data_IF_901013324856
#
_entry.id   IF_901013324856
#
_cell.length_a   1.000
_cell.length_b   1.000
_cell.length_c   1.000
_cell.angle_alpha   90.00
_cell.angle_beta   90.00
_cell.angle_gamma   90.00
#
_symmetry.space_group_name_H-M   'P 1'
#
loop_
_entity.id
_entity.type
_entity.pdbx_description
1 polymer ?
#
# COMPACT_ATOMS: atom_id res chain seq x y z
N UNK A 1 10.47 -10.18 21.71
CA UNK A 1 9.50 -8.97 21.80
C UNK A 1 8.08 -9.80 22.02
N UNK A 2 7.46 -10.26 21.37
CA UNK A 2 6.02 -10.95 21.27
C UNK A 2 5.84 -11.89 21.92
N UNK A 3 6.82 -12.69 22.97
CA UNK A 3 7.27 -13.65 23.62
C UNK A 3 6.30 -15.13 22.76
N UNK A 4 6.38 -15.46 21.67
CA UNK A 4 6.09 -16.35 20.63
C UNK A 4 6.94 -17.14 19.92
N UNK A 5 6.67 -18.39 19.66
CA UNK A 5 7.49 -19.37 18.89
C UNK A 5 7.50 -18.77 17.30
N UNK A 6 8.71 -18.39 16.43
CA UNK A 6 8.89 -18.43 15.65
C UNK A 6 8.65 -19.26 14.36
N UNK A 7 7.02 -19.37 13.52
CA UNK A 7 6.89 -20.12 12.36
C UNK A 7 7.80 -18.93 11.28
N UNK A 8 8.72 -19.65 10.61
CA UNK A 8 9.44 -19.20 9.60
C UNK A 8 9.75 -20.06 8.38
N UNK A 9 8.94 -19.81 7.10
CA UNK A 9 8.66 -20.71 6.36
C UNK A 9 8.82 -20.18 4.68
N UNK A 10 9.20 -20.40 3.82
CA UNK A 10 9.71 -19.85 2.86
C UNK A 10 8.22 -20.70 1.52
N UNK A 11 8.21 -22.05 2.30
CA UNK A 11 7.08 -22.89 1.37
C UNK A 11 5.90 -21.67 0.46
N UNK A 12 5.54 -22.70 -0.88
CA UNK A 12 4.47 -21.44 -1.66
C UNK A 12 3.55 -22.70 -2.48
N UNK A 13 2.45 -22.84 -2.55
CA UNK A 13 1.92 -23.88 -3.23
C UNK A 13 1.80 -23.79 -5.05
N UNK A 14 2.40 -22.24 -5.05
CA UNK A 14 2.81 -22.40 -6.05
C UNK A 14 4.56 -21.61 -6.68
N UNK A 15 5.59 -22.57 -7.42
CA UNK A 15 6.20 -22.20 -7.56
C UNK A 15 6.41 -20.32 -7.96
N UNK A 16 7.40 -20.11 -7.30
CA UNK A 16 7.40 -18.47 -7.93
C UNK A 16 8.77 -18.46 -8.94
N UNK A 17 8.96 -17.92 -10.32
CA UNK A 17 10.06 -17.57 -11.07
C UNK A 17 10.07 -15.92 -10.81
N UNK A 18 11.29 -15.36 -10.58
CA UNK A 18 11.18 -14.07 -10.14
C UNK A 18 12.48 -13.53 -11.23
N UNK A 19 12.17 -12.49 -11.93
CA UNK A 19 13.13 -11.90 -13.16
C UNK A 19 13.26 -10.58 -13.45
N UNK A 20 13.82 -9.96 -14.12
CA UNK A 20 14.23 -8.50 -14.31
C UNK A 20 14.08 -8.57 -16.31
N UNK A 21 12.77 -7.92 -16.50
CA UNK A 21 12.97 -7.57 -18.13
C UNK A 21 13.89 -6.45 -18.54
N UNK A 22 13.84 -6.55 -19.58
CA UNK A 22 14.95 -5.75 -20.25
C UNK A 22 14.93 -5.67 -21.81
N UNK A 23 14.35 -5.07 -23.16
CA UNK A 23 14.52 -4.81 -24.16
C UNK A 23 14.32 -6.03 -24.94
N UNK A 24 13.35 -7.26 -24.26
CA UNK A 24 12.69 -8.19 -25.27
C UNK A 24 13.46 -9.40 -25.11
N UNK A 25 13.82 -9.49 -23.26
CA UNK A 25 14.34 -10.38 -22.66
C UNK A 25 13.75 -10.14 -21.31
N UNK A 26 14.03 -11.58 -20.39
CA UNK A 26 13.90 -11.58 -18.93
C UNK A 26 15.20 -12.62 -18.68
N UNK A 27 15.55 -11.70 -17.40
CA UNK A 27 16.91 -12.48 -16.93
C UNK A 27 16.46 -13.13 -15.95
N UNK A 28 15.85 -14.28 -15.54
CA UNK A 28 15.70 -14.92 -14.17
C UNK A 28 16.55 -15.16 -13.02
N UNK A 29 16.00 -15.41 -11.72
CA UNK A 29 17.51 -15.26 -11.07
C UNK A 29 18.09 -16.58 -10.68
N UNK A 30 17.57 -17.52 -11.65
CA UNK A 30 18.41 -18.45 -11.95
C UNK A 30 19.81 -18.53 -12.83
N UNK A 31 19.47 -17.72 -13.54
CA UNK A 31 20.19 -17.12 -14.49
C UNK A 31 19.55 -17.28 -16.20
N UNK A 32 18.05 -18.27 -16.34
CA UNK A 32 17.91 -18.47 -17.37
C UNK A 32 17.44 -17.52 -18.04
N UNK A 33 17.30 -17.39 -19.50
CA UNK A 33 16.85 -16.03 -20.40
C UNK A 33 15.45 -16.37 -21.16
N UNK A 34 14.69 -15.64 -20.99
CA UNK A 34 13.84 -16.19 -22.04
C UNK A 34 13.47 -14.63 -22.56
N UNK A 35 13.27 -14.78 -24.58
CA UNK A 35 12.75 -13.83 -25.16
C UNK A 35 11.48 -13.76 -25.11
N UNK A 36 10.93 -12.28 -25.13
CA UNK A 36 9.58 -11.80 -25.65
C UNK A 36 9.53 -10.83 -26.34
N UNK A 37 8.32 -11.14 -26.96
CA UNK A 37 8.36 -10.60 -28.30
C UNK A 37 7.77 -8.87 -27.82
N UNK A 38 8.60 -8.05 -28.20
CA UNK A 38 8.85 -6.83 -28.13
C UNK A 38 8.29 -5.85 -29.33
N UNK A 39 6.88 -6.24 -29.89
CA UNK A 39 6.40 -5.10 -30.69
C UNK A 39 5.92 -3.80 -30.44
N UNK A 40 5.86 -3.39 -29.03
CA UNK A 40 5.05 -2.34 -28.74
C UNK A 40 6.25 -1.26 -27.65
N UNK A 41 6.49 -0.06 -28.15
CA UNK A 41 7.25 0.56 -27.16
C UNK A 41 7.04 0.55 -25.38
N UNK A 42 5.95 -0.02 -25.04
CA UNK A 42 5.82 0.06 -23.65
C UNK A 42 6.24 -1.61 -23.02
N UNK A 43 7.38 -1.76 -22.22
CA UNK A 43 7.90 -3.02 -22.16
C UNK A 43 7.36 -3.91 -20.72
N UNK A 44 6.14 -2.87 -20.33
CA UNK A 44 5.21 -3.61 -19.15
C UNK A 44 4.02 -4.29 -20.40
N UNK A 45 3.60 -3.67 -21.07
CA UNK A 45 2.46 -3.96 -21.79
C UNK A 45 3.47 -5.34 -22.85
N UNK A 46 4.29 -5.44 -23.51
CA UNK A 46 4.79 -6.67 -23.91
C UNK A 46 4.49 -7.53 -22.99
N UNK A 47 5.53 -7.78 -21.85
CA UNK A 47 5.07 -8.93 -20.81
C UNK A 47 3.50 -9.31 -20.82
N UNK A 48 2.80 -8.64 -20.26
CA UNK A 48 1.41 -8.57 -20.23
C UNK A 48 0.55 -9.44 -21.46
N UNK A 49 0.76 -8.86 -22.90
CA UNK A 49 0.21 -9.72 -24.18
C UNK A 49 0.96 -10.88 -23.81
N UNK A 50 2.39 -11.08 -24.20
CA UNK A 50 2.54 -12.49 -23.81
C UNK A 50 2.21 -12.98 -22.84
N UNK A 51 1.80 -13.07 -21.78
CA UNK A 51 1.19 -13.69 -20.98
C UNK A 51 -0.48 -14.43 -21.84
N UNK A 52 -1.18 -12.94 -21.92
CA UNK A 52 -2.17 -13.16 -22.17
C UNK A 52 -2.36 -14.36 -23.71
N UNK A 53 -1.26 -14.15 -24.89
CA UNK A 53 -1.05 -15.02 -26.04
C UNK A 53 -0.84 -16.52 -24.97
N UNK A 54 -0.36 -16.89 -24.38
CA UNK A 54 -0.24 -17.93 -23.11
C UNK A 54 -1.36 -18.48 -22.52
N UNK A 55 -2.82 -17.82 -22.72
CA UNK A 55 -3.73 -18.40 -22.14
C UNK A 55 -3.68 -17.47 -20.15
N UNK A 56 -3.03 -16.87 -19.84
CA UNK A 56 -2.77 -16.24 -18.66
C UNK A 56 -3.00 -15.41 -18.26
N UNK A 57 -3.16 -15.02 -17.34
CA UNK A 57 -3.64 -13.04 -16.92
C UNK A 57 -2.28 -12.40 -16.09
N UNK A 58 -1.95 -11.48 -16.59
CA UNK A 58 -1.36 -9.97 -16.00
C UNK A 58 -1.73 -8.96 -14.59
N UNK A 59 -1.07 -9.07 -13.92
CA UNK A 59 -1.51 -8.10 -12.62
C UNK A 59 0.00 -7.02 -13.18
N UNK A 60 -0.50 -5.54 -13.67
CA UNK A 60 0.71 -4.75 -13.42
C UNK A 60 0.59 -3.70 -12.72
N UNK A 61 1.62 -3.67 -11.61
CA UNK A 61 1.67 -2.80 -10.66
C UNK A 61 2.49 -0.89 -11.37
N UNK A 62 1.65 -0.48 -10.86
CA UNK A 62 2.19 1.08 -11.34
C UNK A 62 2.15 1.81 -10.28
N UNK A 63 2.75 2.69 -10.36
CA UNK A 63 2.69 3.54 -8.85
C UNK A 63 1.57 5.12 -8.95
N UNK A 64 0.65 5.36 -9.92
CA UNK A 64 -0.32 6.97 -10.02
C UNK A 64 -1.12 5.72 -10.34
N UNK A 65 -2.25 6.58 -9.73
CA UNK A 65 -3.21 6.17 -9.72
C UNK A 65 -3.98 6.45 -12.03
N UNK A 66 -3.30 7.65 -12.09
CA UNK A 66 -3.61 7.80 -13.60
C UNK A 66 -2.32 6.93 -14.89
N UNK A 67 -1.31 6.63 -14.21
CA UNK A 67 -0.45 5.82 -14.60
C UNK A 67 -1.27 4.23 -14.68
N UNK A 68 -2.29 3.45 -14.04
CA UNK A 68 -3.35 2.60 -14.08
C UNK A 68 -4.16 2.73 -14.96
N UNK A 69 -4.51 3.93 -14.92
CA UNK A 69 -5.58 3.90 -15.77
C UNK A 69 -5.62 4.24 -17.45
N UNK A 70 -4.08 4.87 -17.34
CA UNK A 70 -3.69 5.09 -18.75
C UNK A 70 -3.17 3.61 -19.27
N UNK A 71 -2.42 2.87 -18.73
CA UNK A 71 -1.99 1.40 -18.98
C UNK A 71 -3.21 0.27 -19.47
N UNK A 72 -4.07 0.71 -18.83
CA UNK A 72 -5.26 -0.36 -19.04
C UNK A 72 -6.16 0.04 -20.37
N UNK A 73 -6.17 1.23 -20.16
CA UNK A 73 -6.81 1.84 -21.55
C UNK A 73 -5.90 1.69 -22.57
N UNK A 74 -4.91 1.77 -22.86
CA UNK A 74 -3.77 1.23 -23.98
C UNK A 74 -3.65 -0.18 -23.79
N UNK A 75 -3.80 -0.85 -22.83
CA UNK A 75 -4.00 -2.34 -22.95
C UNK A 75 -5.12 -3.15 -23.64
N UNK A 76 -6.24 -2.30 -23.03
CA UNK A 76 -7.68 -2.61 -24.11
C UNK A 76 -7.90 -3.05 -25.73
N UNK A 77 -7.64 -2.17 -26.15
CA UNK A 77 -7.92 -3.06 -27.51
C UNK A 77 -7.06 -3.92 -28.23
N UNK A 78 -5.73 -3.85 -27.77
CA UNK A 78 -4.56 -5.17 -28.05
C UNK A 78 -5.22 -6.32 -27.24
N UNK A 79 -5.86 -6.19 -26.16
CA UNK A 79 -6.01 -7.59 -25.15
C UNK A 79 -7.34 -8.34 -26.11
N UNK A 80 -8.11 -7.15 -26.75
CA UNK A 80 -9.41 -7.28 -27.19
C UNK A 80 -9.62 -8.13 -28.85
N UNK A 81 -8.31 -8.31 -29.52
CA UNK A 81 -8.43 -8.75 -30.39
C UNK A 81 -8.01 -10.40 -29.85
N UNK A 82 -7.75 -10.97 -28.47
CA UNK A 82 -7.10 -12.08 -28.13
C UNK A 82 -8.26 -12.65 -27.41
N UNK A 83 -9.45 -11.71 -27.40
CA UNK A 83 -10.19 -12.59 -26.33
C UNK A 83 -11.17 -13.58 -27.33
N UNK A 84 -11.90 -14.67 -27.13
CA UNK A 84 -13.01 -14.96 -27.95
C UNK A 84 -14.19 -14.50 -28.11
N UNK A 85 -15.28 -14.53 -29.02
CA UNK A 85 -16.80 -13.48 -29.26
C UNK A 85 -17.25 -14.00 -27.40
N UNK A 86 -17.42 -15.47 -26.66
CA UNK A 86 -18.23 -15.27 -25.82
C UNK A 86 -17.42 -14.20 -24.67
N UNK A 87 -16.29 -14.35 -24.55
CA UNK A 87 -15.41 -13.26 -23.40
C UNK A 87 -16.02 -11.92 -23.59
N UNK A 88 -15.83 -11.53 -24.96
CA UNK A 88 -16.25 -10.20 -25.41
C UNK A 88 -17.47 -9.86 -25.09
N UNK A 89 -18.69 -10.75 -24.71
CA UNK A 89 -20.28 -10.79 -24.60
C UNK A 89 -20.36 -10.55 -22.83
N UNK A 90 -19.43 -11.17 -22.16
CA UNK A 90 -19.78 -11.47 -20.85
C UNK A 90 -18.87 -10.12 -20.51
N UNK A 91 -17.75 -9.93 -20.81
CA UNK A 91 -16.95 -8.47 -20.88
C UNK A 91 -17.58 -7.56 -20.91
N UNK A 92 -19.06 -7.47 -22.54
CA UNK A 92 -19.58 -6.22 -22.02
C UNK A 92 -20.77 -5.77 -21.22
N UNK A 93 -21.16 -7.07 -21.08
CA UNK A 93 -22.33 -6.77 -19.34
C UNK A 93 -21.63 -6.24 -18.01
N UNK A 94 -20.41 -7.19 -18.31
CA UNK A 94 -19.88 -6.61 -16.48
C UNK A 94 -19.21 -4.50 -16.56
N UNK A 95 -18.82 -4.52 -18.16
CA UNK A 95 -18.64 -3.10 -17.88
C UNK A 95 -19.93 -2.25 -18.42
N UNK A 96 -20.96 -2.54 -18.40
CA UNK A 96 -21.92 -2.18 -18.49
C UNK A 96 -22.73 -1.96 -16.72
N UNK A 97 -22.59 -3.37 -16.12
CA UNK A 97 -22.65 -3.02 -14.42
C UNK A 97 -21.65 -1.82 -13.94
N UNK A 98 -20.47 -1.99 -14.33
CA UNK A 98 -19.11 -1.18 -13.64
C UNK A 98 -19.59 0.35 -13.99
N UNK A 99 -19.85 0.60 -15.52
CA UNK A 99 -20.51 1.94 -15.83
C UNK A 99 -21.58 2.44 -14.98
N UNK A 100 -22.67 1.51 -14.53
CA UNK A 100 -24.03 2.52 -13.84
C UNK A 100 -23.58 2.10 -12.18
N UNK A 101 -22.57 1.69 -11.66
CA UNK A 101 -22.40 1.64 -10.34
C UNK A 101 -22.98 3.10 -9.39
N UNK A 102 -22.69 4.04 -9.71
CA UNK A 102 -22.98 4.85 -9.57
C UNK A 102 -23.93 6.02 -10.69
N UNK A 103 -25.19 6.60 -10.01
CA UNK A 103 -26.35 6.89 -10.59
C UNK A 103 -26.10 7.66 -11.59
N UNK A 104 -24.81 8.81 -11.46
CA UNK A 104 -24.11 9.48 -12.45
C UNK A 104 -23.08 9.26 -13.09
N UNK A 105 -22.80 8.24 -14.41
CA UNK A 105 -21.22 7.78 -14.21
C UNK A 105 -20.16 8.95 -14.66
N UNK A 106 -19.31 9.32 -13.96
CA UNK A 106 -17.89 9.49 -14.16
C UNK A 106 -16.98 9.74 -15.11
N UNK A 107 -16.27 10.59 -15.80
CA UNK A 107 -15.18 10.11 -16.52
C UNK A 107 -14.28 8.69 -15.83
N UNK A 108 -14.16 8.65 -14.98
CA UNK A 108 -13.61 7.87 -14.54
C UNK A 108 -14.40 6.36 -14.97
N UNK A 109 -15.42 6.23 -14.38
CA UNK A 109 -15.96 5.20 -14.26
C UNK A 109 -16.38 4.86 -16.48
N UNK A 110 -16.49 5.50 -17.07
CA UNK A 110 -16.44 5.95 -18.72
C UNK A 110 -15.66 4.76 -19.11
N UNK A 111 -13.86 5.42 -19.03
CA UNK A 111 -13.00 5.10 -19.10
C UNK A 111 -12.65 3.49 -18.67
N UNK A 112 -13.42 3.18 -17.50
CA UNK A 112 -12.87 1.55 -16.60
C UNK A 112 -14.04 0.56 -17.73
N UNK A 113 -15.44 0.92 -17.64
CA UNK A 113 -16.28 0.61 -18.77
C UNK A 113 -15.30 0.05 -19.97
N UNK A 114 -14.73 1.29 -20.59
CA UNK A 114 -14.12 1.19 -22.01
C UNK A 114 -13.27 -0.09 -21.92
N UNK A 115 -12.26 0.40 -20.71
CA UNK A 115 -11.34 -0.89 -20.28
C UNK A 115 -11.60 -2.10 -20.64
N UNK A 116 -12.62 -2.32 -19.61
CA UNK A 116 -13.37 -3.57 -18.90
C UNK A 116 -13.69 -4.28 -20.37
N UNK A 117 -14.18 -3.93 -21.11
CA UNK A 117 -14.84 -4.11 -22.35
C UNK A 117 -13.86 -4.88 -23.54
N UNK A 118 -12.70 -4.26 -23.50
CA UNK A 118 -11.51 -4.75 -23.97
C UNK A 118 -11.09 -6.02 -23.17
N UNK A 119 -11.29 -6.83 -22.15
CA UNK A 119 -10.32 -7.27 -21.26
C UNK A 119 -9.79 -6.84 -20.47
N UNK A 120 -9.52 -5.69 -20.84
CA UNK A 120 -8.28 -4.58 -19.32
C UNK A 120 -9.29 -4.12 -18.31
N UNK A 121 -8.64 -3.67 -17.16
CA UNK A 121 -8.66 -2.76 -16.05
C UNK A 121 -7.75 -2.24 -15.40
N UNK A 122 -8.00 -1.24 -14.54
CA UNK A 122 -7.41 -0.87 -13.40
C UNK A 122 -7.98 -0.40 -12.64
N UNK A 123 -7.01 -0.46 -11.16
CA UNK A 123 -7.22 -0.47 -10.04
C UNK A 123 -6.74 0.01 -8.76
N UNK A 124 -7.47 0.81 -8.17
CA UNK A 124 -7.33 1.84 -7.33
C UNK A 124 -8.27 2.15 -5.83
N UNK A 125 -7.49 3.45 -5.18
CA UNK A 125 -8.52 4.05 -4.28
C UNK A 125 -10.05 4.51 -4.72
N UNK A 126 -9.60 4.95 -5.80
CA UNK A 126 -10.22 6.26 -6.42
C UNK A 126 -11.99 5.81 -7.14
N UNK A 127 -11.51 4.43 -7.28
CA UNK A 127 -12.74 3.37 -7.53
C UNK A 127 -13.53 3.45 -6.83
N UNK A 128 -15.31 3.14 -6.96
CA UNK A 128 -16.31 3.00 -6.06
C UNK A 128 -15.78 1.29 -4.88
N UNK A 129 -16.14 1.36 -4.32
CA UNK A 129 -16.14 -0.69 -3.66
C UNK A 129 -16.80 -1.58 -4.92
N UNK A 130 -18.00 -1.10 -4.81
CA UNK A 130 -19.01 -1.95 -6.02
C UNK A 130 -17.67 -1.92 -7.04
N UNK A 131 -17.33 -0.95 -7.85
CA UNK A 131 -16.28 -1.15 -9.04
C UNK A 131 -15.29 -1.95 -8.80
N UNK A 132 -14.61 -2.09 -8.04
CA UNK A 132 -13.54 -2.70 -7.54
C UNK A 132 -14.20 -4.01 -7.29
N UNK A 133 -15.23 -4.35 -6.79
CA UNK A 133 -15.34 -6.19 -6.64
C UNK A 133 -15.62 -6.58 -7.88
N UNK A 134 -16.24 -5.61 -8.80
CA UNK A 134 -16.37 -6.44 -10.24
C UNK A 134 -15.56 -6.62 -10.94
N UNK A 135 -14.17 -5.67 -10.78
CA UNK A 135 -13.35 -5.89 -11.25
C UNK A 135 -12.42 -7.00 -10.62
N UNK A 136 -12.70 -7.38 -9.54
CA UNK A 136 -11.77 -8.30 -9.18
C UNK A 136 -12.72 -9.66 -9.17
N UNK A 137 -13.86 -9.42 -9.23
CA UNK A 137 -14.34 -11.11 -9.55
C UNK A 137 -14.03 -11.42 -11.16
N UNK A 138 -14.12 -10.59 -11.82
CA UNK A 138 -14.03 -10.74 -13.44
C UNK A 138 -12.76 -11.21 -13.77
N UNK A 139 -11.78 -11.12 -12.95
CA UNK A 139 -10.43 -10.72 -12.98
C UNK A 139 -9.78 -12.11 -12.42
N UNK A 140 -10.45 -12.66 -10.89
CA UNK A 140 -10.42 -14.50 -10.98
C UNK A 140 -10.91 -15.30 -11.63
N UNK A 141 -11.74 -14.83 -12.30
CA UNK A 141 -12.49 -15.89 -13.72
C UNK A 141 -11.62 -15.77 -14.73
N UNK A 142 -10.54 -14.97 -14.91
CA UNK A 142 -9.63 -14.99 -15.90
C UNK A 142 -10.70 -14.18 -16.92
N UNK A 143 -11.74 -13.37 -16.86
CA UNK A 143 -12.12 -12.67 -17.97
C UNK A 143 -11.15 -11.50 -18.07
N UNK A 144 -11.22 -10.78 -17.46
CA UNK A 144 -10.00 -9.39 -17.56
C UNK A 144 -8.98 -10.53 -17.63
N UNK A 145 -7.81 -10.03 -18.92
CA UNK A 145 -6.29 -10.53 -18.88
C UNK A 145 -5.44 -9.36 -18.15
N UNK A 146 -5.49 -8.71 -18.38
CA UNK A 146 -4.88 -7.57 -17.86
C UNK A 146 -5.15 -6.65 -17.13
N UNK A 147 -4.93 -6.48 -15.84
CA UNK A 147 -4.97 -5.71 -14.58
C UNK A 147 -3.95 -4.63 -13.76
N UNK A 148 -4.08 -3.38 -14.43
CA UNK A 148 -3.43 -2.42 -13.95
C UNK A 148 -3.68 -1.58 -12.70
N UNK A 149 -2.69 -1.80 -11.82
CA UNK A 149 -3.01 -1.70 -9.81
C UNK A 149 -2.35 -0.65 -9.57
N UNK A 150 -2.56 0.09 -8.56
CA UNK A 150 -1.48 0.75 -7.00
C UNK A 150 -1.42 -0.19 -6.83
N UNK A 151 0.13 -0.01 -5.81
CA UNK A 151 0.49 -0.89 -4.83
C UNK A 151 -0.40 -1.16 -3.68
N UNK A 152 -1.33 0.10 -3.64
CA UNK A 152 -2.32 0.06 -2.38
C UNK A 152 -2.82 -1.59 -2.49
N UNK A 153 -3.13 -1.91 -3.94
CA UNK A 153 -3.77 -3.38 -4.05
C UNK A 153 -2.80 -4.49 -3.38
N UNK A 154 -1.68 -4.55 -3.12
CA UNK A 154 -1.03 -5.59 -2.49
C UNK A 154 -0.92 -5.82 -1.50
N UNK A 155 -1.45 -4.89 -0.02
CA UNK A 155 -1.75 -5.52 0.50
C UNK A 155 -3.49 -5.90 1.12
N UNK A 156 -4.27 -5.49 0.42
CA UNK A 156 -5.63 -5.14 0.54
C UNK A 156 -6.60 -6.79 0.23
N UNK A 157 -6.20 -6.93 -0.73
CA UNK A 157 -7.24 -7.85 -1.63
C UNK A 157 -6.70 -9.40 -1.79
N UNK A 158 -6.73 -10.71 -1.84
CA UNK A 158 -6.51 -11.83 -2.82
C UNK A 158 -6.77 -12.28 -3.60
N UNK A 159 -5.56 -11.65 -4.95
CA UNK A 159 -5.98 -11.46 -6.13
C UNK A 159 -4.31 -11.88 -6.98
N UNK A 160 -4.36 -12.98 -7.03
CA UNK A 160 -3.54 -13.27 -7.28
C UNK A 160 -3.44 -13.36 -9.39
N UNK A 161 -2.06 -13.18 -9.97
CA UNK A 161 -2.19 -13.63 -11.22
C UNK A 161 -1.24 -14.58 -11.91
N UNK A 162 -1.71 -14.71 -13.13
CA UNK A 162 -0.55 -15.96 -13.49
C UNK A 162 0.89 -15.25 -13.69
N UNK A 163 1.31 -14.25 -14.12
CA UNK A 163 2.37 -13.38 -14.03
C UNK A 163 2.00 -11.70 -13.22
N UNK A 164 3.05 -11.40 -12.63
CA UNK A 164 2.53 -9.89 -12.05
C UNK A 164 3.81 -9.21 -13.11
N UNK A 165 4.17 -7.90 -13.34
CA UNK A 165 4.61 -7.02 -13.85
C UNK A 165 5.19 -5.79 -12.95
N UNK A 166 5.98 -5.54 -12.50
CA UNK A 166 5.93 -4.62 -11.70
C UNK A 166 6.77 -3.07 -12.83
N UNK A 167 6.17 -2.23 -13.15
CA UNK A 167 6.84 -1.47 -13.66
C UNK A 167 7.74 -0.48 -13.12
N UNK A 168 7.70 -0.22 -12.16
CA UNK A 168 7.88 0.78 -11.31
C UNK A 168 8.10 0.55 -10.19
N UNK A 169 9.69 0.98 -9.74
CA UNK A 169 10.54 0.68 -8.56
C UNK A 169 10.49 2.14 -7.59
N UNK A 170 10.34 3.07 -8.21
CA UNK A 170 10.59 4.28 -7.63
C UNK A 170 9.10 4.86 -7.36
N UNK A 171 8.59 5.53 -6.67
CA UNK A 171 7.44 6.15 -6.12
C UNK A 171 7.37 7.27 -5.76
N UNK A 172 6.95 8.49 -6.26
CA UNK A 172 6.92 10.07 -5.82
C UNK A 172 6.91 10.38 -4.24
N UNK A 173 7.45 11.05 -3.41
CA UNK A 173 7.17 11.27 -2.00
C UNK A 173 7.54 12.78 -1.65
N UNK A 174 6.21 13.38 -1.60
CA UNK A 174 6.19 15.15 -1.56
C UNK A 174 7.21 15.72 -0.68
N UNK A 175 8.08 14.65 0.44
CA UNK A 175 9.15 15.35 1.12
C UNK A 175 10.75 14.88 0.50
N UNK A 176 10.44 14.32 -0.36
CA UNK A 176 11.75 13.58 -0.85
C UNK A 176 12.55 13.48 -2.32
N UNK A 177 11.01 13.82 -3.03
CA UNK A 177 11.20 13.52 -4.25
C UNK A 177 10.91 11.90 -4.65
N UNK A 178 11.71 11.74 -5.37
CA UNK A 178 11.50 9.80 -5.83
C UNK A 178 12.21 9.36 -5.07
N UNK A 179 11.33 8.58 -4.40
CA UNK A 179 12.09 7.62 -3.58
C UNK A 179 12.05 5.88 -4.16
N UNK A 180 12.60 5.08 -4.19
CA UNK A 180 13.51 3.65 -3.78
C UNK A 180 11.39 3.13 -3.23
N UNK A 181 10.83 1.74 -4.03
CA UNK A 181 9.72 1.38 -3.05
C UNK A 181 11.11 0.36 -2.54
N UNK A 182 10.22 0.11 -1.12
CA UNK A 182 10.81 -0.86 -0.41
C UNK A 182 10.94 -2.42 -0.85
N UNK A 183 11.94 -3.02 -0.42
CA UNK A 183 12.02 -4.23 -1.17
C UNK A 183 10.53 -5.17 -0.47
N UNK A 184 10.37 -4.80 0.93
CA UNK A 184 9.60 -6.07 1.59
C UNK A 184 7.83 -5.48 0.58
N UNK A 185 7.92 -3.97 0.57
CA UNK A 185 6.52 -4.08 -0.42
C UNK A 185 6.42 -4.79 -2.51
N UNK A 186 8.13 -4.61 -3.01
CA UNK A 186 8.13 -5.40 -4.17
C UNK A 186 7.71 -6.77 -3.94
N UNK A 187 8.68 -7.33 -2.64
CA UNK A 187 8.56 -9.06 -2.73
C UNK A 187 6.76 -9.02 -2.49
N UNK A 188 6.18 -8.27 -1.42
CA UNK A 188 4.53 -8.71 -1.70
C UNK A 188 3.55 -8.49 -3.08
N UNK A 189 4.16 -7.89 -3.79
CA UNK A 189 3.93 -7.52 -5.67
C UNK A 189 3.99 -8.86 -5.91
N UNK A 190 5.52 -8.95 -6.06
CA UNK A 190 5.70 -10.71 -6.47
C UNK A 190 5.07 -11.48 -5.96
N UNK A 191 4.90 -11.90 -4.94
CA UNK A 191 4.20 -12.58 -3.86
C UNK A 191 2.64 -13.31 -4.43
N UNK A 192 2.01 -12.26 -5.54
CA UNK A 192 0.79 -12.11 -6.16
C UNK A 192 0.87 -13.10 -7.18
N UNK A 193 2.07 -13.51 -7.87
CA UNK A 193 2.57 -14.21 -8.99
C UNK A 193 2.22 -15.98 -8.37
N UNK A 194 1.76 -16.43 -9.52
CA UNK A 194 0.83 -18.20 -9.51
C UNK A 194 -0.58 -17.84 -8.82
N UNK A 195 -1.25 -18.57 -10.00
CA UNK A 195 -3.04 -18.55 -9.20
C UNK A 195 -3.19 -20.26 -8.35
N UNK A 196 -2.91 -20.21 -6.78
CA UNK A 196 -3.01 -21.76 -6.68
C UNK A 196 -4.01 -22.65 -7.60
N UNK A 197 -4.00 -24.00 -8.06
CA UNK A 197 -5.11 -24.78 -8.40
C UNK A 197 -5.05 -24.13 -10.18
N UNK A 198 -4.73 -23.19 -10.75
CA UNK A 198 -5.08 -22.75 -11.64
C UNK A 198 -3.44 -22.91 -12.99
N UNK A 199 -2.13 -22.39 -11.78
CA UNK A 199 -1.12 -22.07 -12.71
C UNK A 199 0.37 -23.33 -12.30
N UNK A 200 0.81 -23.92 -12.91
CA UNK A 200 2.48 -24.77 -12.57
C UNK A 200 3.48 -24.38 -11.95
N UNK A 201 3.04 -22.69 -12.23
CA UNK A 201 4.40 -21.39 -11.40
C UNK A 201 3.55 -20.25 -11.91
N UNK A 202 4.48 -19.11 -11.32
CA UNK A 202 3.99 -17.71 -11.31
C UNK A 202 5.32 -17.45 -11.72
N UNK A 203 5.11 -16.33 -12.50
CA UNK A 203 6.61 -15.27 -12.97
C UNK A 203 6.16 -14.15 -12.50
N UNK A 204 6.93 -13.26 -12.00
CA UNK A 204 6.89 -12.09 -11.16
C UNK A 204 8.82 -11.20 -11.71
N UNK A 205 7.97 -10.09 -12.81
CA UNK A 205 9.15 -9.23 -13.76
C UNK A 205 9.01 -7.86 -13.35
N UNK A 206 10.24 -7.92 -13.17
CA UNK A 206 10.54 -5.97 -12.73
C UNK A 206 11.15 -5.71 -13.83
N UNK A 207 10.70 -4.59 -14.43
CA UNK A 207 11.16 -4.12 -15.67
C UNK A 207 12.18 -2.75 -15.32
N UNK A 208 12.88 -2.99 -16.57
CA UNK A 208 14.21 -2.29 -16.12
C UNK A 208 14.24 -1.25 -18.04
N UNK A 209 14.96 -0.22 -17.56
CA UNK A 209 15.00 0.71 -19.06
C UNK A 209 16.47 0.91 -19.43
N UNK A 210 17.20 0.62 -18.50
CA UNK A 210 18.78 0.19 -18.92
C UNK A 210 19.21 -0.97 -18.27
N UNK A 211 20.59 -1.63 -19.11
CA UNK A 211 21.21 -2.49 -18.46
C UNK A 211 21.38 -2.89 -17.32
N UNK A 212 22.20 -1.42 -16.44
CA UNK A 212 22.43 -1.08 -15.56
C UNK A 212 21.10 -1.20 -14.50
N UNK A 213 20.33 -0.59 -14.68
CA UNK A 213 19.38 -0.80 -13.80
C UNK A 213 18.78 -2.01 -13.94
N UNK A 214 18.67 -3.00 -14.86
CA UNK A 214 18.57 -4.44 -15.01
C UNK A 214 19.22 -4.84 -13.50
N UNK A 215 20.84 -4.76 -13.72
CA UNK A 215 21.27 -5.62 -12.92
C UNK A 215 20.90 -5.24 -11.30
N UNK A 216 21.02 -3.94 -11.43
CA UNK A 216 20.55 -2.93 -10.08
C UNK A 216 18.95 -3.33 -9.68
N UNK A 217 18.27 -3.85 -10.28
CA UNK A 217 17.05 -4.35 -9.85
C UNK A 217 17.41 -5.85 -9.50
N UNK A 218 17.85 -6.54 -9.92
CA UNK A 218 17.97 -8.49 -9.43
C UNK A 218 18.76 -8.33 -8.30
N UNK A 219 19.52 -7.54 -8.22
CA UNK A 219 20.60 -7.12 -6.87
C UNK A 219 19.78 -7.11 -5.54
N UNK A 220 19.18 -5.75 -5.60
CA UNK A 220 18.55 -5.11 -4.96
C UNK A 220 16.75 -5.55 -4.44
N UNK A 221 16.43 -6.39 -5.22
CA UNK A 221 14.75 -6.74 -4.91
C UNK A 221 14.77 -8.36 -5.44
N UNK A 222 15.34 -8.92 -5.84
CA UNK A 222 15.19 -10.24 -6.13
C UNK A 222 16.02 -10.84 -5.03
N UNK A 223 17.32 -10.96 -4.95
CA UNK A 223 18.19 -11.44 -4.72
C UNK A 223 18.36 -11.09 -3.11
N UNK A 224 18.75 -9.73 -2.73
CA UNK A 224 18.41 -9.00 -1.26
C UNK A 224 17.69 -9.56 -0.15
N UNK A 225 17.47 -9.85 1.17
CA UNK A 225 16.78 -9.86 1.52
C UNK A 225 15.70 -8.47 2.09
N UNK A 226 14.60 -8.60 2.63
CA UNK A 226 13.99 -7.16 2.76
C UNK A 226 14.09 -6.49 3.73
N UNK A 227 14.05 -5.01 4.30
CA UNK A 227 14.35 -4.18 5.13
C UNK A 227 13.74 -4.89 6.55
N UNK A 228 14.59 -4.98 7.83
CA UNK A 228 14.60 -4.90 9.03
C UNK A 228 13.19 -4.03 9.43
N UNK A 229 12.30 -4.64 9.99
CA UNK A 229 10.96 -3.50 11.00
C UNK A 229 11.63 -3.39 11.87
N UNK A 230 11.29 -1.41 11.95
CA UNK A 230 11.42 -0.71 12.84
C UNK A 230 10.27 -0.15 13.16
N UNK A 231 9.77 -0.22 14.56
CA UNK A 231 9.18 0.66 15.30
C UNK A 231 8.62 2.28 14.89
N UNK A 232 7.66 2.40 14.45
CA UNK A 232 6.84 4.11 14.33
C UNK A 232 6.29 4.78 15.49
N UNK A 233 6.66 4.12 16.53
CA UNK A 233 5.62 4.65 17.12
C UNK A 233 6.80 5.99 18.50
N UNK A 234 7.74 6.02 17.69
CA UNK A 234 8.62 7.23 18.23
C UNK A 234 8.16 8.27 17.37
N UNK A 235 7.41 8.42 16.25
CA UNK A 235 6.46 9.58 15.91
C UNK A 235 5.94 10.39 16.39
N UNK A 236 6.32 11.81 16.69
CA UNK A 236 5.54 12.56 17.60
C UNK A 236 3.98 12.68 17.73
N UNK A 237 3.78 12.66 16.41
CA UNK A 237 2.10 12.51 16.65
C UNK A 237 1.72 11.20 17.41
N UNK A 238 2.55 9.78 16.99
CA UNK A 238 1.80 8.55 17.41
C UNK A 238 2.38 8.32 19.34
N UNK A 239 3.51 8.93 19.54
CA UNK A 239 3.64 9.32 20.92
C UNK A 239 2.74 10.10 21.65
N UNK A 240 2.48 11.01 21.21
CA UNK A 240 1.80 12.45 22.04
C UNK A 240 0.58 11.35 22.31
N UNK A 241 -0.20 10.93 21.05
CA UNK A 241 -1.46 10.07 21.61
C UNK A 241 -1.78 9.08 22.46
N UNK A 242 -0.57 8.27 22.62
CA UNK A 242 -0.63 7.17 23.15
C UNK A 242 0.26 7.74 24.66
N UNK A 243 1.09 8.68 25.26
CA UNK A 243 0.80 9.09 26.33
C UNK A 243 -0.04 9.60 27.16
N UNK A 244 -1.07 10.63 26.66
CA UNK A 244 -2.03 10.56 26.54
C UNK A 244 -2.99 9.82 27.00
N UNK A 245 -3.33 8.78 26.14
CA UNK A 245 -4.03 7.63 26.21
C UNK A 245 -3.91 7.14 27.36
N UNK A 246 -2.60 6.84 27.80
CA UNK A 246 -2.22 5.71 28.73
C UNK A 246 -2.72 6.83 29.59
N UNK A 247 -2.41 7.62 30.38
CA UNK A 247 -2.73 8.98 31.55
C UNK A 247 -4.42 9.12 31.25
N UNK A 248 -4.73 8.88 30.37
CA UNK A 248 -6.40 9.37 30.82
C UNK A 248 -7.48 8.25 30.77
N UNK A 249 -6.41 7.03 30.46
CA UNK A 249 -7.24 5.38 30.88
C UNK A 249 -6.90 5.03 32.35
N UNK A 250 -5.55 5.20 32.49
CA UNK A 250 -5.16 5.27 34.22
C UNK A 250 -4.00 3.93 33.92
N UNK A 251 -3.74 3.86 33.15
CA UNK A 251 -2.41 2.78 32.84
C UNK A 251 -1.12 3.13 33.38
N UNK A 252 -1.15 4.40 33.38
CA UNK A 252 -0.03 5.09 33.59
C UNK A 252 -0.19 6.59 35.00
N UNK A 253 0.82 6.76 35.81
CA UNK A 253 0.11 7.96 36.56
C UNK A 253 1.15 8.63 37.09
N UNK A 254 2.26 8.03 36.72
CA UNK A 254 3.40 8.79 36.72
C UNK A 254 4.60 8.74 35.69
N UNK A 255 6.03 9.62 35.84
CA UNK A 255 6.33 9.19 34.33
C UNK A 255 7.55 8.00 34.62
N UNK A 256 8.07 7.31 35.73
CA UNK A 256 8.36 5.76 35.65
C UNK A 256 7.10 4.58 35.35
N UNK A 257 6.12 4.89 35.70
CA UNK A 257 4.75 4.06 34.76
C UNK A 257 4.90 4.31 33.34
N UNK A 258 4.94 5.51 32.76
CA UNK A 258 5.07 5.14 31.51
C UNK A 258 6.23 4.91 30.90
N UNK A 259 7.42 4.75 31.79
CA UNK A 259 8.68 4.62 31.15
C UNK A 259 8.70 3.07 31.17
N UNK A 260 7.60 2.08 32.50
CA UNK A 260 7.84 0.83 32.07
C UNK A 260 6.44 0.39 31.24
N UNK A 261 5.30 1.08 31.32
CA UNK A 261 4.78 0.74 30.10
C UNK A 261 5.64 0.85 28.61
N UNK A 262 6.14 1.87 28.28
CA UNK A 262 6.55 1.92 26.75
C UNK A 262 7.83 1.29 26.83
N UNK A 263 8.36 0.59 27.73
CA UNK A 263 9.96 -0.28 27.29
C UNK A 263 9.38 -1.33 26.90
N UNK A 264 8.17 -1.84 26.96
CA UNK A 264 7.17 -3.29 26.86
C UNK A 264 7.08 -3.19 25.21
N UNK A 265 6.83 -2.02 24.63
CA UNK A 265 6.42 -1.79 23.69
C UNK A 265 7.60 -2.17 22.45
N UNK A 266 7.34 -2.37 20.74
CA UNK A 266 8.44 -2.78 20.03
C UNK A 266 9.57 -1.88 19.76
N UNK A 267 8.93 -0.39 20.39
CA UNK A 267 9.80 0.67 20.67
C UNK A 267 10.83 0.43 21.44
N UNK A 268 10.34 0.56 22.64
CA UNK A 268 11.27 0.22 24.00
C UNK A 268 12.19 -1.05 23.96
N UNK A 269 11.49 -2.27 23.37
CA UNK A 269 12.71 -3.28 22.79
C UNK A 269 13.60 -2.77 21.67
N UNK A 270 13.55 -1.89 20.74
CA UNK A 270 14.33 -1.71 19.79
C UNK A 270 14.98 -0.26 20.20
N UNK A 271 15.33 0.39 21.13
CA UNK A 271 15.68 1.85 21.85
C UNK A 271 16.60 1.22 22.69
N UNK A 272 17.31 2.31 23.07
CA UNK A 272 18.16 2.53 24.38
C UNK A 272 16.95 3.41 25.27
N UNK A 273 17.28 2.81 26.51
CA UNK A 273 16.35 3.23 27.67
C UNK A 273 16.57 5.08 27.72
N UNK A 274 17.70 5.43 27.22
CA UNK A 274 18.02 6.93 27.59
C UNK A 274 17.07 7.82 26.54
N UNK A 275 16.77 7.33 24.92
CA UNK A 275 16.05 8.00 24.38
C UNK A 275 14.90 7.42 24.57
N UNK A 276 14.24 6.60 24.58
CA UNK A 276 12.80 6.48 25.09
C UNK A 276 12.77 7.29 26.03
N UNK A 277 13.20 7.61 27.39
CA UNK A 277 13.13 8.90 28.25
C UNK A 277 12.92 10.16 27.68
N UNK A 278 13.99 10.18 27.54
CA UNK A 278 14.01 12.01 26.78
C UNK A 278 13.09 11.96 25.77
N UNK A 279 12.20 11.16 24.95
CA UNK A 279 11.09 11.21 23.72
C UNK A 279 10.04 11.54 24.20
N UNK A 280 9.88 10.46 25.93
CA UNK A 280 8.66 10.58 26.51
C UNK A 280 8.52 11.72 27.67
N UNK A 281 9.88 12.49 27.95
CA UNK A 281 9.56 13.42 28.61
C UNK A 281 9.38 15.03 27.94
N UNK A 282 9.90 14.94 26.65
CA UNK A 282 9.47 15.78 25.85
C UNK A 282 7.71 15.83 25.42
N UNK A 283 7.67 14.60 25.00
CA UNK A 283 6.01 14.85 25.20
C UNK A 283 5.28 15.19 25.93
N UNK A 284 5.09 14.68 27.64
CA UNK A 284 4.87 14.95 28.72
C UNK A 284 4.84 16.57 28.83
N UNK A 285 6.12 17.35 28.61
CA UNK A 285 5.82 18.53 28.62
C UNK A 285 5.16 19.44 27.96
N UNK A 286 5.25 18.73 26.91
CA UNK A 286 3.84 19.51 25.56
C UNK A 286 2.56 19.42 26.14
N UNK A 287 2.10 18.17 26.65
CA UNK A 287 0.95 17.95 27.32
C UNK A 287 0.78 18.48 27.97
N UNK A 288 1.24 18.75 29.28
CA UNK A 288 1.14 19.56 30.38
C UNK A 288 1.07 21.33 30.19
N UNK A 289 1.98 21.59 29.23
CA UNK A 289 2.21 23.29 28.52
C UNK A 289 1.08 23.04 28.03
N UNK A 290 0.02 22.18 27.17
CA UNK A 290 -0.82 22.59 26.86
C UNK A 290 -2.11 22.17 27.20
N UNK A 291 -1.98 22.14 28.87
CA UNK A 291 -3.12 22.09 29.14
C UNK A 291 -4.11 20.51 29.22
N UNK A 292 -3.10 19.14 28.43
CA UNK A 292 -4.01 18.21 28.53
C UNK A 292 -3.68 17.56 29.74
N UNK A 293 -2.81 17.52 30.55
CA UNK A 293 -2.40 16.94 31.91
C UNK A 293 -1.93 18.07 32.81
N UNK A 294 -2.44 17.57 34.02
CA UNK A 294 -1.91 17.98 35.35
C UNK A 294 -1.59 17.38 36.24
N UNK A 295 -1.30 18.51 37.64
CA UNK A 295 -0.84 17.43 38.74
C UNK A 295 -1.77 16.74 39.34
N UNK A 296 -1.85 16.14 40.21
CA UNK A 296 -3.11 15.33 40.88
C UNK A 296 -2.71 15.04 42.07
N UNK A 297 -3.14 14.13 43.00
CA UNK A 297 -3.10 13.94 44.34
C UNK A 297 -1.57 12.82 44.40
N UNK A 298 -1.13 13.45 45.32
CA UNK A 298 0.41 11.89 45.80
C UNK A 298 1.33 12.03 44.49
N UNK A 299 1.72 13.55 43.88
CA UNK A 299 2.53 13.73 42.54
C UNK A 299 2.20 12.51 41.47
N UNK A 300 0.54 12.83 41.58
CA UNK A 300 0.38 11.73 40.02
C UNK A 300 0.27 13.10 39.13
N UNK A 301 -0.20 12.08 38.30
CA UNK A 301 0.05 12.72 36.42
C UNK A 301 -1.34 12.62 36.65
N UNK A 302 -2.37 13.35 36.46
CA UNK A 302 -3.62 13.20 35.68
C UNK A 302 -3.64 13.86 34.63
N UNK A 303 -4.89 13.59 33.73
CA UNK A 303 -5.36 13.89 32.57
C UNK A 303 -6.54 14.90 33.07
N UNK A 304 -6.71 16.59 32.08
CA UNK A 304 -7.35 17.28 32.50
C UNK A 304 -9.01 16.98 31.78
N UNK A 305 -10.38 17.48 31.91
CA UNK A 305 -11.26 17.01 30.84
C UNK A 305 -10.98 17.36 29.65
N UNK A 306 -10.14 18.43 29.76
CA UNK A 306 -9.83 18.64 27.81
C UNK A 306 -8.88 17.22 27.29
N UNK A 307 -8.03 16.55 28.54
CA UNK A 307 -7.41 16.10 28.03
C UNK A 307 -7.63 14.38 27.82
N UNK A 308 -8.81 14.42 28.89
CA UNK A 308 -9.67 13.20 28.85
C UNK A 308 -10.37 13.36 27.37
N UNK A 309 -11.07 14.00 26.84
CA UNK A 309 -11.89 14.21 25.95
C UNK A 309 -11.56 13.78 24.83
N UNK A 310 -10.14 14.75 24.49
CA UNK A 310 -9.55 14.29 23.52
C UNK A 310 -8.57 12.69 23.11
N UNK A 311 -8.62 12.61 23.89
CA UNK A 311 -7.97 10.91 23.74
C UNK A 311 -9.80 10.14 23.68
N UNK A 312 -10.43 10.23 24.30
CA UNK A 312 -11.79 9.87 24.08
C UNK A 312 -12.22 9.95 22.38
N UNK A 313 -12.06 11.19 21.93
CA UNK A 313 -12.03 11.42 20.25
C UNK A 313 -11.08 11.07 19.63
N UNK A 314 -10.04 10.55 19.99
CA UNK A 314 -9.06 9.90 19.11
C UNK A 314 -8.65 11.00 18.20
N UNK A 315 -8.06 11.84 18.78
CA UNK A 315 -7.53 13.19 17.88
C UNK A 315 -6.30 13.38 18.13
N UNK A 316 -5.08 13.47 17.39
CA UNK A 316 -4.14 14.24 17.91
C UNK A 316 -4.03 15.04 18.58
N UNK A 317 -3.34 15.22 20.09
CA UNK A 317 -2.92 16.53 20.72
C UNK A 317 -2.95 17.75 20.07
N UNK A 318 -1.95 18.23 19.24
CA UNK A 318 -1.81 19.06 18.31
C UNK A 318 -2.97 19.57 17.55
N UNK A 319 -3.76 18.44 16.96
CA UNK A 319 -4.66 18.91 16.13
C UNK A 319 -5.89 19.75 17.23
N UNK A 320 -6.12 19.08 18.08
CA UNK A 320 -6.93 19.56 19.37
C UNK A 320 -6.36 20.78 20.14
N UNK A 321 -5.02 21.14 20.13
CA UNK A 321 -4.80 23.05 20.41
C UNK A 321 -5.38 23.83 19.19
N UNK A 322 -4.68 23.32 17.85
CA UNK A 322 -5.28 24.11 17.07
C UNK A 322 -6.32 24.25 16.78
N UNK A 323 -7.65 23.28 16.82
CA UNK A 323 -9.14 23.56 17.14
C UNK A 323 -9.64 24.54 18.11
N UNK A 324 -8.70 24.26 19.59
CA UNK A 324 -9.13 25.28 20.71
C UNK A 324 -8.74 26.62 20.49
N UNK A 325 -7.66 26.88 20.07
CA UNK A 325 -7.38 28.06 19.26
C UNK A 325 -7.76 28.90 18.47
N UNK A 326 -8.39 28.34 17.30
CA UNK A 326 -9.11 28.33 16.36
C UNK A 326 -10.00 28.77 16.77
N UNK A 327 -11.61 28.33 17.61
CA UNK A 327 -12.84 28.21 18.40
C UNK A 327 -12.50 29.98 19.62
N UNK A 328 -11.75 29.67 20.14
CA UNK A 328 -11.15 30.91 21.22
C UNK A 328 -10.99 32.04 20.41
N UNK A 329 -10.22 32.34 19.21
CA UNK A 329 -10.45 33.77 18.20
C UNK A 329 -11.70 33.34 17.66
N UNK A 330 -12.16 32.85 17.53
CA UNK A 330 -13.61 33.10 16.74
C UNK A 330 -14.99 33.63 18.03
N UNK A 331 -14.59 32.77 19.37
CA UNK A 331 -15.24 33.60 19.88
C UNK A 331 -14.97 34.97 20.97
N UNK A 332 -13.60 35.45 20.57
CA UNK A 332 -13.44 36.92 21.28
C UNK A 332 -13.71 37.39 19.99
N UNK A 333 -13.81 37.37 18.54
CA UNK A 333 -14.15 38.25 17.16
C UNK A 333 -15.91 38.55 17.36
N UNK A 334 -16.91 37.23 17.91
CA UNK A 334 -18.16 37.49 17.92
C UNK A 334 -18.35 38.42 19.32
N UNK A 335 -17.42 38.43 20.31
CA UNK A 335 -17.83 39.10 21.71
C UNK A 335 -17.40 41.08 21.43
N UNK A 336 -16.70 41.42 20.32
CA UNK A 336 -16.26 42.95 19.88
C UNK A 336 -17.00 43.08 18.82
N UNK A 337 -18.15 42.45 18.33
CA UNK A 337 -18.47 42.98 16.68
C UNK A 337 -20.07 43.49 17.75
#
# INVERSE_FOLDING_TARGET
WLNAELVESEWRPVMLREGVYHAGEILFTDSSRRSVDASYANEALNLALDTVKEGGQSLVFVNTRRGAEHFATEAAPKVKRLLSEAEKAELKEIAQRVLHVLAEPTRICRRLSKAVTGGAAFHHAGLAPEQRRLIEHAFRRNLIKVLAATPTLAAGVNLPARRVVIRDYRRYDSSLGYVEIPVMEIKQMAGRAGRPRYDKYGEAILVARTEEERDFLLERYLLAEPERVYSKLAALPALRMHVLASIATGYASSFSGLVDFFSKTFYGHQQEAYTLESSLLSVLEFLEHEGFLQEGEEEKIVATPFGKRVSELYIDPLSAVTLRNALKRAGSIATEA
#
